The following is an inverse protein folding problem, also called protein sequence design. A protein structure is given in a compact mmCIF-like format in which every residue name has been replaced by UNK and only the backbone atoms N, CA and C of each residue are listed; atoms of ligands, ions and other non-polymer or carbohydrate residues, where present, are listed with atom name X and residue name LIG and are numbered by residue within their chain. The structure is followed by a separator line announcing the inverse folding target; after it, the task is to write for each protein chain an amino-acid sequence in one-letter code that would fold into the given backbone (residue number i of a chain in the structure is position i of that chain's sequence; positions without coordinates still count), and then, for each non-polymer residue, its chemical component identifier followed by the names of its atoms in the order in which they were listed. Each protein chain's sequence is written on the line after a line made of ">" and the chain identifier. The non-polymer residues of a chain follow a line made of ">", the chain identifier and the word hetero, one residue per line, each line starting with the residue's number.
data_IF_792319988732
#
_entry.id   IF_792319988732
#
_cell.length_a   1.000
_cell.length_b   1.000
_cell.length_c   1.000
_cell.angle_alpha   90.00
_cell.angle_beta   90.00
_cell.angle_gamma   90.00
#
_symmetry.space_group_name_H-M   'P 1'
#
loop_
_entity.id
_entity.type
_entity.pdbx_description
1 polymer ?
#
# COMPACT_ATOMS: atom_id res chain seq x y z
N UNK A 1 -4.65 -11.89 16.04
CA UNK A 1 -3.48 -13.19 15.46
C UNK A 1 -2.39 -12.63 16.77
N UNK A 2 -1.95 -13.46 17.47
CA UNK A 2 -0.72 -13.59 18.63
C UNK A 2 0.68 -14.01 17.89
N UNK A 3 1.77 -13.24 17.85
CA UNK A 3 3.21 -12.96 17.35
C UNK A 3 3.61 -14.05 17.11
N UNK A 4 3.61 -15.29 18.17
CA UNK A 4 4.24 -16.29 17.78
C UNK A 4 3.61 -17.49 16.70
N UNK A 5 2.23 -17.18 16.39
CA UNK A 5 1.86 -17.56 15.50
C UNK A 5 1.75 -16.85 13.73
N UNK A 6 1.88 -15.62 14.04
CA UNK A 6 2.16 -14.46 12.65
C UNK A 6 3.75 -15.31 12.12
N UNK A 7 4.88 -15.17 13.25
CA UNK A 7 6.01 -15.48 12.76
C UNK A 7 6.49 -16.72 12.05
N UNK A 8 5.41 -17.94 12.99
CA UNK A 8 5.99 -19.50 12.97
C UNK A 8 4.70 -19.32 10.86
N UNK A 9 4.03 -18.60 10.82
CA UNK A 9 3.31 -18.13 9.31
C UNK A 9 3.99 -18.04 7.88
N UNK A 10 4.92 -16.40 8.80
CA UNK A 10 5.49 -15.48 7.48
C UNK A 10 7.05 -16.90 8.07
N UNK A 11 7.39 -17.31 8.51
CA UNK A 11 8.17 -18.19 7.91
C UNK A 11 7.81 -19.76 6.98
N UNK A 12 6.83 -20.44 7.00
CA UNK A 12 6.62 -21.13 6.51
C UNK A 12 5.58 -20.70 4.58
N UNK A 13 5.66 -18.97 4.47
CA UNK A 13 5.04 -18.14 3.33
C UNK A 13 6.28 -18.04 2.73
N UNK A 14 7.36 -17.63 3.86
CA UNK A 14 8.76 -17.32 2.76
C UNK A 14 9.28 -18.44 2.12
N UNK A 15 9.16 -19.84 2.66
CA UNK A 15 9.79 -21.09 2.03
C UNK A 15 9.15 -21.63 1.12
N UNK A 16 7.67 -21.10 0.35
CA UNK A 16 7.01 -21.71 -0.74
C UNK A 16 8.02 -21.30 -1.85
N UNK A 17 7.82 -21.76 -2.87
CA UNK A 17 7.62 -21.41 -4.07
C UNK A 17 6.99 -20.36 -4.82
N UNK A 18 6.87 -19.10 -5.40
CA UNK A 18 5.91 -18.14 -5.71
C UNK A 18 4.40 -18.59 -6.18
N UNK A 19 4.64 -19.52 -7.50
CA UNK A 19 3.31 -20.17 -7.46
C UNK A 19 1.96 -20.97 -6.60
N UNK A 20 2.98 -21.35 -5.13
CA UNK A 20 2.06 -21.96 -4.12
C UNK A 20 2.31 -20.92 -3.21
N UNK A 21 2.37 -20.22 -3.27
CA UNK A 21 2.56 -18.48 -2.12
C UNK A 21 1.11 -18.04 -2.81
N UNK A 22 0.64 -17.90 -4.39
CA UNK A 22 -0.55 -17.48 -4.76
C UNK A 22 -1.78 -19.12 -4.43
N UNK A 23 -1.46 -19.92 -4.19
CA UNK A 23 -2.28 -20.73 -4.02
C UNK A 23 -2.74 -20.83 -2.55
N UNK A 24 -1.51 -20.42 -1.87
CA UNK A 24 -2.26 -20.60 -0.16
C UNK A 24 -2.75 -19.13 -0.22
N UNK A 25 -2.73 -18.06 -1.24
CA UNK A 25 -3.53 -16.71 -1.01
C UNK A 25 -4.88 -17.10 -1.16
N UNK A 26 -5.21 -17.77 -2.38
CA UNK A 26 -6.55 -18.35 -2.64
C UNK A 26 -7.53 -18.99 -1.95
N UNK A 27 -6.90 -19.75 -0.55
CA UNK A 27 -6.95 -20.74 0.34
C UNK A 27 -7.38 -19.62 1.58
N UNK A 28 -6.85 -18.72 1.59
CA UNK A 28 -7.32 -17.41 2.69
C UNK A 28 -8.24 -16.87 2.02
N UNK A 29 -8.44 -16.30 1.13
CA UNK A 29 -9.29 -15.63 0.74
C UNK A 29 -10.74 -16.35 0.38
N UNK A 30 -10.79 -17.34 0.42
CA UNK A 30 -11.84 -18.85 0.48
C UNK A 30 -11.97 -18.86 2.30
N UNK A 31 -11.36 -18.65 2.87
CA UNK A 31 -11.46 -18.90 4.45
C UNK A 31 -12.11 -17.48 4.43
N UNK A 32 -11.45 -16.34 4.01
CA UNK A 32 -12.23 -14.92 4.40
C UNK A 32 -13.68 -14.91 3.86
N UNK A 33 -13.97 -15.67 2.98
CA UNK A 33 -15.25 -15.76 1.98
C UNK A 33 -16.77 -15.95 3.08
N UNK A 34 -15.60 -16.82 3.68
CA UNK A 34 -17.10 -17.89 4.44
C UNK A 34 -17.03 -17.25 6.14
N UNK A 35 -15.75 -16.73 7.01
CA UNK A 35 -15.75 -16.61 8.00
C UNK A 35 -15.27 -15.15 8.35
N UNK A 36 -14.83 -14.23 7.73
CA UNK A 36 -14.46 -12.93 8.23
C UNK A 36 -16.05 -12.55 8.01
N UNK A 37 -16.30 -11.69 9.43
CA UNK A 37 -17.68 -10.59 9.56
C UNK A 37 -17.34 -9.71 8.90
N UNK A 38 -16.17 -9.06 8.33
CA UNK A 38 -16.16 -7.66 7.36
C UNK A 38 -14.64 -8.39 6.02
N UNK A 39 -14.51 -7.53 5.68
CA UNK A 39 -13.03 -8.07 4.64
C UNK A 39 -12.31 -7.20 5.39
N UNK A 40 -11.01 -7.72 4.99
CA UNK A 40 -10.19 -7.05 4.90
C UNK A 40 -9.55 -6.14 4.98
N UNK A 41 -9.49 -4.69 5.32
CA UNK A 41 -10.06 -3.61 4.54
C UNK A 41 -8.67 -3.24 3.84
N UNK A 42 -8.22 -3.60 2.62
CA UNK A 42 -7.35 -3.18 2.10
C UNK A 42 -7.26 -1.64 1.43
N UNK A 43 -6.23 -0.92 1.41
CA UNK A 43 -6.35 0.56 1.04
C UNK A 43 -6.83 0.70 -0.49
N UNK A 44 -7.94 1.22 -0.83
CA UNK A 44 -7.87 1.55 -2.53
C UNK A 44 -6.74 1.73 -3.23
N UNK A 45 -5.88 1.68 -2.95
CA UNK A 45 -4.70 1.36 -4.05
C UNK A 45 -4.35 -0.10 -3.98
N UNK A 46 -4.21 -0.58 -2.78
CA UNK A 46 -3.96 -2.11 -2.69
C UNK A 46 -5.28 -2.73 -3.50
N UNK A 47 -6.21 -2.58 -3.26
CA UNK A 47 -7.56 -2.91 -3.98
C UNK A 47 -7.42 -3.09 -5.53
N UNK A 48 -6.85 -2.32 -5.94
CA UNK A 48 -6.23 -1.62 -7.21
C UNK A 48 -5.26 -3.00 -7.91
N UNK A 49 -3.67 -2.66 -7.01
CA UNK A 49 -3.26 -3.95 -7.44
C UNK A 49 -3.68 -5.51 -6.98
N UNK A 50 -4.58 -5.78 -5.92
CA UNK A 50 -4.48 -7.25 -5.94
C UNK A 50 -5.59 -7.25 -7.11
N UNK A 51 -6.51 -6.27 -7.78
CA UNK A 51 -7.37 -6.85 -8.76
C UNK A 51 -6.73 -7.01 -9.84
N UNK A 52 -5.28 -5.77 -10.31
CA UNK A 52 -4.31 -6.22 -11.32
C UNK A 52 -3.63 -7.53 -11.70
N UNK A 53 -3.17 -7.71 -10.35
CA UNK A 53 -2.65 -9.10 -10.15
C UNK A 53 -3.38 -10.48 -10.42
N UNK A 54 -4.61 -10.36 -9.87
CA UNK A 54 -6.17 -11.27 -10.00
C UNK A 54 -5.77 -11.23 -11.78
N UNK A 55 -6.76 -9.73 -12.62
CA UNK A 55 -6.83 -10.23 -13.71
C UNK A 55 -5.66 -10.96 -14.67
N UNK A 56 -4.53 -10.51 -14.38
CA UNK A 56 -3.51 -11.07 -15.10
C UNK A 56 -3.15 -12.39 -14.47
N UNK A 57 -3.32 -13.32 -13.92
CA UNK A 57 -3.87 -14.43 -13.31
C UNK A 57 -4.54 -15.39 -13.86
N UNK A 58 -6.04 -14.20 -14.22
CA UNK A 58 -6.90 -14.81 -14.41
C UNK A 58 -6.66 -15.24 -16.30
N UNK A 59 -6.32 -14.23 -16.56
CA UNK A 59 -5.32 -14.18 -18.31
C UNK A 59 -4.50 -15.36 -18.37
N UNK A 60 -4.12 -16.31 -17.74
CA UNK A 60 -2.76 -17.53 -17.04
C UNK A 60 -1.83 -16.35 -18.34
N UNK A 61 -1.30 -15.48 -17.26
CA UNK A 61 -0.19 -14.61 -17.64
C UNK A 61 0.89 -15.55 -16.72
N UNK A 62 1.88 -15.41 -17.64
CA UNK A 62 3.39 -16.21 -16.88
C UNK A 62 3.68 -15.63 -15.84
N UNK A 63 4.16 -16.01 -14.58
CA UNK A 63 3.81 -15.91 -13.46
C UNK A 63 5.31 -14.49 -13.52
N UNK A 64 6.29 -14.91 -14.03
CA UNK A 64 7.47 -13.76 -14.01
C UNK A 64 6.72 -12.47 -14.60
N UNK A 65 6.42 -12.44 -15.51
CA UNK A 65 5.71 -11.60 -15.95
C UNK A 65 4.53 -10.32 -15.16
N UNK A 66 3.68 -11.57 -14.15
CA UNK A 66 3.05 -10.59 -13.02
C UNK A 66 4.12 -9.96 -12.16
N UNK A 67 5.09 -10.96 -11.72
CA UNK A 67 6.17 -10.06 -10.73
C UNK A 67 6.43 -9.06 -11.47
N UNK A 68 6.87 -8.89 -12.48
CA UNK A 68 7.72 -7.54 -13.04
C UNK A 68 7.00 -6.46 -12.78
N UNK A 69 5.40 -6.71 -13.30
CA UNK A 69 4.19 -5.79 -13.12
C UNK A 69 3.88 -4.86 -11.56
N UNK A 70 4.49 -6.15 -10.75
CA UNK A 70 3.85 -5.60 -9.35
C UNK A 70 4.81 -4.91 -8.77
N UNK A 71 6.39 -5.83 -9.14
CA UNK A 71 7.71 -4.56 -8.80
C UNK A 71 7.44 -2.89 -9.36
N UNK A 72 6.96 -2.71 -10.53
CA UNK A 72 6.82 -1.66 -10.96
C UNK A 72 5.70 -0.65 -10.21
N UNK A 73 4.67 -1.20 -9.80
CA UNK A 73 3.60 -0.97 -9.71
C UNK A 73 4.30 -0.47 -7.90
N UNK A 74 4.49 -1.42 -7.38
CA UNK A 74 5.07 -1.05 -5.81
C UNK A 74 6.23 -0.17 -5.47
N UNK A 75 7.00 0.54 -7.03
CA UNK A 75 7.99 1.26 -6.60
C UNK A 75 7.20 2.34 -7.26
N UNK A 76 5.85 2.83 -8.09
CA UNK A 76 5.50 3.98 -7.87
C UNK A 76 4.48 4.38 -7.30
N UNK A 77 3.61 3.65 -6.61
CA UNK A 77 3.73 3.54 -4.89
C UNK A 77 4.52 4.24 -4.20
N UNK A 78 5.24 3.81 -3.83
CA UNK A 78 6.94 4.17 -2.99
C UNK A 78 7.04 5.66 -3.21
N UNK A 79 7.26 6.07 -4.99
CA UNK A 79 7.25 7.34 -4.80
C UNK A 79 6.18 8.33 -4.48
N UNK A 80 4.73 7.92 -4.43
CA UNK A 80 3.89 8.59 -4.68
C UNK A 80 3.37 8.84 -3.08
N UNK A 81 4.09 7.73 -2.14
CA UNK A 81 4.02 8.20 -0.94
C UNK A 81 4.99 9.33 0.06
N UNK A 82 5.95 8.77 -1.16
CA UNK A 82 7.11 9.82 -0.47
C UNK A 82 6.58 11.49 -1.22
N UNK A 83 6.32 11.49 -1.98
CA UNK A 83 5.73 13.42 -2.31
C UNK A 83 4.48 13.10 -1.71
N UNK A 84 3.59 12.93 -1.15
CA UNK A 84 2.57 12.64 -0.21
C UNK A 84 2.78 13.24 1.00
N UNK A 85 4.50 12.26 1.78
CA UNK A 85 4.73 12.99 3.09
C UNK A 85 5.46 14.13 2.75
N UNK A 86 6.13 14.67 2.16
CA UNK A 86 6.99 15.94 1.58
C UNK A 86 6.27 17.05 1.66
N UNK A 87 4.81 16.96 0.94
CA UNK A 87 3.31 17.76 0.54
C UNK A 87 2.77 17.86 2.39
N UNK A 88 2.82 16.75 2.84
CA UNK A 88 2.79 16.91 4.84
C UNK A 88 3.42 17.53 5.17
N UNK A 89 4.53 17.31 5.17
CA UNK A 89 5.72 18.26 5.95
C UNK A 89 5.86 20.15 5.39
N UNK A 90 5.80 20.19 4.23
CA UNK A 90 4.82 21.73 3.18
C UNK A 90 4.34 22.50 4.43
N UNK A 91 3.00 21.70 4.77
CA UNK A 91 1.67 21.98 5.36
C UNK A 91 2.07 22.23 6.41
N UNK A 92 2.45 21.38 7.40
CA UNK A 92 2.67 21.36 8.79
C UNK A 92 3.93 22.57 8.68
N UNK A 93 4.74 23.13 8.26
CA UNK A 93 6.00 24.00 7.86
C UNK A 93 5.35 25.18 8.23
N UNK A 94 4.20 25.00 7.06
CA UNK A 94 3.24 26.77 6.68
C UNK A 94 2.43 26.99 8.16
N UNK A 95 1.77 25.64 8.60
CA UNK A 95 0.98 26.31 9.76
C UNK A 95 2.15 26.50 10.88
N UNK A 96 3.19 26.12 11.05
CA UNK A 96 4.00 26.46 12.39
C UNK A 96 4.56 27.84 12.46
N UNK A 97 4.90 28.55 11.06
CA UNK A 97 4.63 29.99 10.74
C UNK A 97 4.04 30.76 11.27
N UNK A 98 4.29 31.81 12.35
CA UNK A 98 3.02 32.62 12.99
C UNK A 98 2.90 33.90 11.41
N UNK A 99 1.40 34.19 11.34
CA UNK A 99 1.25 35.39 10.20
C UNK A 99 2.59 36.44 10.43
N UNK A 100 3.35 36.61 9.16
CA UNK A 100 4.48 37.43 8.96
C UNK A 100 3.04 38.89 8.98
N UNK A 101 3.40 39.92 10.01
CA UNK A 101 2.61 41.26 10.84
C UNK A 101 3.47 41.90 9.19
N UNK A 102 2.61 41.92 7.92
CA UNK A 102 2.73 43.07 7.33
C UNK A 102 2.86 44.35 7.93
N UNK A 103 3.90 44.85 8.27
CA UNK A 103 4.70 46.05 8.34
C UNK A 103 4.08 47.47 7.63
N UNK A 104 2.37 47.56 7.62
CA UNK A 104 2.53 48.96 7.13
C UNK A 104 3.16 50.07 7.46
N UNK A 105 3.61 50.69 5.81
CA UNK A 105 4.49 51.72 5.61
C UNK A 105 3.89 53.00 6.88
N UNK A 106 4.75 53.85 6.92
CA UNK A 106 4.31 55.07 8.16
C UNK A 106 3.33 56.23 7.24
N UNK A 107 2.25 56.78 7.92
CA UNK A 107 1.25 57.45 6.98
C UNK A 107 1.93 58.99 7.49
N UNK A 108 2.42 59.52 6.52
CA UNK A 108 2.56 61.30 6.35
C UNK A 108 1.61 61.61 7.41
N UNK A 109 2.05 62.62 8.32
CA UNK A 109 1.36 63.62 8.90
C UNK A 109 1.30 65.26 8.28
#
# INVERSE_FOLDING_TARGET
>A
MNEILRDRLQRKLEALPEDKAYQVLDYVEFLESKYAERPAGAAPFQRVAETLEDTLRAGRVPVNIIRGTMDAVGKAGRILEKFAAAGKAAVDEAGKKPPEKVEEPPSPQ
#
